data_IF_642819423180
#
_entry.id   IF_642819423180
#
_cell.length_a   1.000
_cell.length_b   1.000
_cell.length_c   1.000
_cell.angle_alpha   90.00
_cell.angle_beta   90.00
_cell.angle_gamma   90.00
#
_symmetry.space_group_name_H-M   'P 1'
#
loop_
_entity.id
_entity.type
_entity.pdbx_description
1 polymer ?
#
# COMPACT_ATOMS: atom_id res chain seq x y z
N UNK A 1 -5.01 -3.06 -11.77
CA UNK A 1 -6.04 -3.62 -10.84
C UNK A 1 -5.56 -2.55 -9.76
N UNK A 2 -6.73 -2.44 -8.41
CA UNK A 2 -6.52 -1.30 -8.05
C UNK A 2 -6.87 -2.03 -6.48
N UNK A 3 -5.79 -1.70 -5.80
CA UNK A 3 -5.70 -1.70 -4.60
C UNK A 3 -5.56 -1.29 -3.33
N UNK A 4 -6.73 -2.05 -2.44
CA UNK A 4 -7.20 -1.02 -1.01
C UNK A 4 -6.27 -1.66 -0.21
N UNK A 5 -5.60 -1.04 0.80
CA UNK A 5 -5.17 -1.19 1.80
C UNK A 5 -5.82 -0.16 2.92
N UNK A 6 -6.08 -1.06 4.25
CA UNK A 6 -6.71 -0.54 5.07
C UNK A 6 -6.21 -0.80 6.68
N UNK A 7 -5.96 0.13 7.74
CA UNK A 7 -5.72 -0.39 8.88
C UNK A 7 -7.13 -1.01 9.28
N UNK A 8 -6.91 -1.71 10.72
CA UNK A 8 -8.60 -2.47 11.06
C UNK A 8 -8.23 -1.82 12.91
N UNK A 9 -7.69 -2.62 13.44
CA UNK A 9 -7.91 -2.13 14.77
C UNK A 9 -6.52 -2.59 14.72
N UNK A 10 -6.24 -2.02 16.48
CA UNK A 10 -4.66 -2.25 17.20
C UNK A 10 -5.43 -3.81 18.38
N UNK A 11 -4.58 -4.88 18.44
CA UNK A 11 -5.06 -5.44 19.42
C UNK A 11 -3.66 -6.02 20.28
N UNK A 12 -3.66 -7.03 21.45
CA UNK A 12 -2.40 -6.41 22.56
C UNK A 12 -1.07 -7.68 20.90
N UNK A 13 -1.94 -8.00 20.60
CA UNK A 13 -0.98 -9.24 20.04
C UNK A 13 -0.40 -8.94 18.27
N UNK A 14 -0.93 -7.50 17.94
CA UNK A 14 -0.35 -6.89 17.04
C UNK A 14 -1.06 -5.99 16.24
N UNK A 15 -1.52 -5.75 14.83
CA UNK A 15 -2.22 -4.75 14.24
C UNK A 15 -2.65 -6.07 13.05
N UNK A 16 -4.15 -5.71 13.18
CA UNK A 16 -5.10 -6.25 11.84
C UNK A 16 -4.88 -4.96 10.96
N UNK A 17 -4.39 -5.91 9.64
CA UNK A 17 -4.51 -4.82 8.57
C UNK A 17 -5.40 -5.42 7.43
N UNK A 18 -6.04 -4.73 6.41
CA UNK A 18 -6.98 -5.42 5.08
C UNK A 18 -6.07 -5.15 3.97
N UNK A 19 -6.10 -6.25 3.39
CA UNK A 19 -5.60 -5.60 2.00
C UNK A 19 -6.77 -6.43 0.87
N UNK A 20 -7.29 -5.21 0.00
CA UNK A 20 -8.29 -6.33 -0.95
C UNK A 20 -8.08 -5.49 -2.51
N UNK A 21 -7.73 -6.70 -3.14
CA UNK A 21 -6.97 -6.42 -4.86
C UNK A 21 -8.28 -6.57 -5.42
N UNK A 22 -8.51 -5.66 -6.36
CA UNK A 22 -9.74 -5.73 -7.02
C UNK A 22 -9.19 -5.20 -8.58
N UNK A 23 -9.92 -6.88 -9.07
CA UNK A 23 -9.23 -6.83 -10.62
C UNK A 23 -9.58 -5.64 -11.68
N UNK A 24 -8.83 -5.54 -12.58
CA UNK A 24 -9.41 -4.67 -13.80
C UNK A 24 -10.87 -4.73 -14.15
N UNK A 25 -11.49 -6.42 -14.64
CA UNK A 25 -12.25 -6.82 -14.99
C UNK A 25 -13.49 -6.81 -14.51
N UNK A 26 -14.62 -6.22 -14.75
CA UNK A 26 -16.11 -6.34 -13.82
C UNK A 26 -16.47 -7.52 -13.36
N UNK A 27 -16.36 -8.24 -13.76
CA UNK A 27 -16.54 -9.73 -14.08
C UNK A 27 -15.76 -10.64 -13.05
N UNK A 28 -14.87 -10.43 -12.47
CA UNK A 28 -13.46 -10.76 -11.84
C UNK A 28 -13.95 -10.66 -10.23
N UNK A 29 -13.98 -11.53 -9.29
CA UNK A 29 -14.51 -10.64 -7.66
C UNK A 29 -13.39 -10.17 -6.75
N UNK A 30 -13.05 -9.71 -6.30
CA UNK A 30 -11.59 -9.58 -5.60
C UNK A 30 -11.14 -10.22 -4.32
N UNK A 31 -9.97 -10.02 -4.70
CA UNK A 31 -8.79 -11.23 -3.26
C UNK A 31 -9.09 -9.80 -2.70
N UNK A 32 -9.26 -10.58 -0.83
CA UNK A 32 -9.43 -10.21 0.67
C UNK A 32 -8.72 -10.74 1.36
N UNK A 33 -7.60 -10.44 1.87
CA UNK A 33 -7.09 -10.35 2.82
C UNK A 33 -7.05 -10.01 4.32
N UNK A 34 -6.77 -10.18 5.37
CA UNK A 34 -6.99 -10.02 6.63
C UNK A 34 -5.96 -10.14 6.78
N UNK A 35 -4.49 -9.38 7.62
CA UNK A 35 -3.29 -10.21 8.56
C UNK A 35 -2.72 -9.43 9.54
N UNK A 36 -3.07 -10.35 10.59
CA UNK A 36 -2.07 -9.91 11.97
C UNK A 36 -0.60 -9.69 11.92
N UNK A 37 -0.21 -8.35 12.15
CA UNK A 37 0.70 -8.13 11.97
C UNK A 37 1.52 -8.03 13.22
N UNK A 38 2.67 -8.18 13.84
CA UNK A 38 3.78 -7.87 14.69
C UNK A 38 3.89 -6.64 14.81
N UNK A 39 3.73 -6.06 16.13
CA UNK A 39 3.81 -4.14 15.91
C UNK A 39 5.66 -3.81 16.05
N UNK A 40 6.40 -5.08 16.24
CA UNK A 40 7.97 -4.96 16.40
C UNK A 40 8.50 -5.28 15.28
N UNK A 41 8.48 -6.46 14.87
CA UNK A 41 9.02 -6.99 13.77
C UNK A 41 8.34 -6.89 12.14
N UNK A 42 7.54 -6.52 12.42
CA UNK A 42 6.04 -6.86 10.89
C UNK A 42 6.14 -7.83 10.31
N UNK A 43 6.83 -9.03 11.39
CA UNK A 43 6.10 -10.03 10.73
C UNK A 43 4.76 -10.46 10.50
N UNK A 44 3.98 -11.48 9.94
CA UNK A 44 2.84 -11.61 9.63
C UNK A 44 2.54 -13.02 10.74
N UNK A 45 1.85 -12.71 11.26
CA UNK A 45 1.43 -13.70 12.92
C UNK A 45 -0.01 -14.42 12.43
N UNK A 46 -1.10 -13.85 11.23
CA UNK A 46 -2.04 -14.41 10.79
C UNK A 46 -2.60 -13.59 9.95
N UNK A 47 -3.10 -15.16 8.61
CA UNK A 47 -3.87 -14.59 7.52
C UNK A 47 -4.93 -15.05 7.59
N UNK A 48 -5.99 -14.46 7.10
CA UNK A 48 -7.49 -15.18 6.64
C UNK A 48 -7.23 -14.18 5.47
N UNK A 49 -8.19 -15.40 4.39
CA UNK A 49 -7.68 -14.74 2.68
C UNK A 49 -9.55 -15.76 2.47
N UNK A 50 -9.53 -14.49 1.18
CA UNK A 50 -11.27 -14.70 0.90
C UNK A 50 -10.44 -14.49 -1.05
N UNK A 51 -10.59 -15.28 -1.82
CA UNK A 51 -10.53 -15.49 -3.44
C UNK A 51 -11.75 -15.81 -4.16
N UNK A 52 -11.93 -14.62 -5.01
CA UNK A 52 -13.67 -15.13 -5.81
C UNK A 52 -14.80 -15.29 -4.60
N UNK A 53 -14.84 -16.52 -5.17
CA UNK A 53 -16.32 -16.94 -4.49
C UNK A 53 -15.80 -17.77 -3.67
N UNK A 54 -14.94 -18.58 -3.06
CA UNK A 54 -14.53 -19.74 -2.64
C UNK A 54 -14.55 -18.47 -0.73
N UNK A 55 -14.87 -19.72 0.12
CA UNK A 55 -14.96 -19.49 1.24
C UNK A 55 -13.81 -18.95 2.14
N UNK A 56 -13.92 -17.81 2.49
CA UNK A 56 -12.66 -17.54 3.78
C UNK A 56 -11.96 -18.46 4.65
N UNK A 57 -10.84 -18.34 4.09
CA UNK A 57 -9.78 -19.91 4.96
C UNK A 57 -8.76 -19.23 5.22
N UNK A 58 -8.37 -19.81 6.61
CA UNK A 58 -6.91 -19.54 7.16
C UNK A 58 -5.60 -19.64 6.56
N UNK A 59 -5.18 -19.27 6.09
CA UNK A 59 -4.01 -19.63 5.07
C UNK A 59 -2.41 -19.88 6.40
N UNK A 60 -2.02 -20.76 6.42
CA UNK A 60 -0.33 -21.09 7.20
C UNK A 60 0.33 -19.93 6.78
N UNK A 61 0.60 -19.79 7.95
CA UNK A 61 1.95 -18.10 8.36
C UNK A 61 3.15 -19.03 8.94
N UNK A 62 4.55 -19.17 8.38
CA UNK A 62 5.51 -19.38 8.63
C UNK A 62 6.66 -18.15 9.17
N UNK A 63 7.22 -18.34 10.51
CA UNK A 63 8.23 -17.87 10.87
C UNK A 63 8.90 -16.63 9.85
N UNK A 64 9.03 -17.04 8.64
CA UNK A 64 9.62 -16.11 8.11
C UNK A 64 9.03 -15.40 6.81
N UNK A 65 7.48 -15.36 6.79
CA UNK A 65 6.42 -14.91 6.14
C UNK A 65 6.42 -13.40 5.68
N UNK A 66 6.85 -12.39 5.61
CA UNK A 66 7.28 -11.49 5.39
C UNK A 66 6.22 -10.14 4.92
N UNK A 67 4.91 -9.72 6.09
CA UNK A 67 4.67 -8.42 5.12
C UNK A 67 5.35 -7.43 4.75
N UNK A 68 5.33 -6.86 3.80
CA UNK A 68 6.10 -5.15 3.58
C UNK A 68 4.76 -4.26 3.89
N UNK A 69 5.21 -3.49 4.86
CA UNK A 69 4.45 -2.40 5.63
C UNK A 69 4.63 -1.26 4.41
N UNK A 70 3.75 -0.19 4.30
CA UNK A 70 3.84 0.97 4.01
C UNK A 70 4.94 1.34 4.56
N UNK A 71 6.88 1.69 4.01
CA UNK A 71 7.50 2.32 4.79
C UNK A 71 7.35 3.79 5.10
N UNK A 72 7.22 4.02 6.52
CA UNK A 72 7.45 5.61 6.43
C UNK A 72 8.78 5.95 5.96
N UNK A 73 9.35 6.84 5.01
CA UNK A 73 10.42 7.38 5.20
C UNK A 73 10.90 8.24 5.82
N UNK A 74 12.36 8.06 6.52
CA UNK A 74 12.76 9.65 7.30
C UNK A 74 12.84 10.54 6.67
N UNK A 75 12.87 11.52 7.25
CA UNK A 75 12.67 13.19 6.54
C UNK A 75 13.59 13.24 6.00
N UNK A 76 15.40 12.97 6.67
CA UNK A 76 16.45 13.28 5.73
C UNK A 76 16.22 12.74 4.28
N UNK A 77 15.78 11.48 4.40
CA UNK A 77 15.60 10.84 3.43
C UNK A 77 14.72 11.07 2.03
N UNK A 78 13.56 11.56 2.38
CA UNK A 78 12.45 12.72 1.59
C UNK A 78 13.35 13.53 1.36
N UNK A 79 13.78 14.42 2.60
CA UNK A 79 14.40 16.20 1.84
C UNK A 79 15.87 15.98 0.65
N UNK A 80 16.68 15.34 0.95
CA UNK A 80 17.41 14.77 -0.03
C UNK A 80 17.17 14.43 -1.12
N UNK A 81 15.86 13.65 -1.54
CA UNK A 81 15.79 13.05 -2.85
C UNK A 81 14.32 14.16 -3.45
N UNK A 82 13.58 14.59 -2.68
CA UNK A 82 12.84 16.06 -3.24
C UNK A 82 13.67 16.74 -4.06
N UNK A 83 12.75 16.95 -5.27
CA UNK A 83 13.02 17.70 -6.33
C UNK A 83 11.97 19.27 -6.11
N UNK A 84 11.27 19.26 -5.60
CA UNK A 84 10.40 20.31 -5.31
C UNK A 84 8.87 19.81 -5.15
N UNK A 85 7.53 20.80 -4.92
CA UNK A 85 6.36 20.76 -4.48
C UNK A 85 5.42 20.80 -5.74
N UNK A 86 4.76 20.44 -6.20
CA UNK A 86 3.69 20.24 -6.74
C UNK A 86 2.04 19.79 -6.81
N UNK A 87 1.20 20.30 -7.69
CA UNK A 87 -0.20 20.09 -7.30
C UNK A 87 -0.56 18.90 -8.23
N UNK A 88 -0.71 18.05 -7.66
CA UNK A 88 -1.34 16.76 -8.32
C UNK A 88 -2.77 16.01 -8.21
N UNK A 89 -3.01 16.04 -9.56
CA UNK A 89 -4.93 15.83 -9.15
C UNK A 89 -5.04 14.31 -9.35
N UNK A 90 -5.37 14.08 -8.58
CA UNK A 90 -5.56 12.21 -8.64
C UNK A 90 -7.44 11.76 -8.25
N UNK A 91 -7.50 10.67 -8.85
CA UNK A 91 -9.28 10.09 -8.51
C UNK A 91 -9.62 10.67 -6.98
N UNK A 92 -8.80 10.37 -6.20
CA UNK A 92 -8.99 10.71 -4.76
C UNK A 92 -9.50 12.66 -4.46
N UNK A 93 -9.16 13.18 -5.21
CA UNK A 93 -8.78 14.86 -4.99
C UNK A 93 -7.25 15.33 -5.54
N UNK A 94 -7.60 16.77 -5.18
CA UNK A 94 -6.22 17.75 -5.39
C UNK A 94 -5.44 17.97 -3.83
N UNK A 95 -3.82 17.38 -4.54
CA UNK A 95 -3.31 17.73 -3.27
C UNK A 95 -2.03 18.35 -3.47
N UNK A 96 -1.45 19.29 -2.77
CA UNK A 96 0.09 19.61 -2.84
C UNK A 96 0.81 18.54 -2.48
N UNK A 97 2.04 18.17 -2.85
CA UNK A 97 2.62 16.43 -2.44
C UNK A 97 3.89 17.20 -2.98
N UNK A 98 4.87 16.55 -2.25
CA UNK A 98 6.42 16.52 -2.22
C UNK A 98 6.91 15.99 -3.70
N UNK A 99 7.30 16.57 -4.71
CA UNK A 99 7.93 15.27 -5.38
C UNK A 99 9.30 14.67 -5.32
N UNK A 100 9.21 13.45 -5.21
CA UNK A 100 10.44 12.61 -4.40
C UNK A 100 10.99 11.75 -5.68
N UNK A 101 12.09 11.75 -5.84
CA UNK A 101 13.10 10.94 -6.68
C UNK A 101 13.86 9.82 -6.00
N UNK A 102 13.43 8.86 -6.36
CA UNK A 102 14.87 7.92 -5.78
C UNK A 102 15.16 6.76 -6.90
N UNK A 103 16.38 5.93 -6.95
CA UNK A 103 16.94 5.41 -7.60
C UNK A 103 16.03 4.44 -7.45
N UNK A 104 15.63 3.41 -8.96
CA UNK A 104 15.16 1.87 -8.63
C UNK A 104 15.97 1.10 -7.86
N UNK A 105 14.89 -0.33 -6.97
CA UNK A 105 16.17 -0.91 -6.50
C UNK A 105 16.96 -1.69 -7.04
N UNK A 106 16.33 -2.06 -8.08
CA UNK A 106 17.27 -2.80 -9.52
C UNK A 106 18.82 -2.07 -9.97
N UNK A 107 18.57 -0.76 -9.09
CA UNK A 107 19.61 0.35 -9.83
C UNK A 107 19.49 0.73 -11.36
N UNK A 108 17.94 0.31 -11.89
CA UNK A 108 17.55 0.62 -13.27
C UNK A 108 16.63 1.45 -13.14
N UNK A 109 16.96 2.88 -13.58
CA UNK A 109 15.85 3.87 -14.05
C UNK A 109 15.73 4.61 -12.48
N UNK A 110 14.41 4.67 -12.11
CA UNK A 110 14.01 5.50 -11.02
C UNK A 110 12.22 5.30 -10.74
N UNK A 111 12.34 5.43 -9.23
CA UNK A 111 11.14 5.38 -8.91
C UNK A 111 10.65 7.27 -8.20
N UNK A 112 9.73 7.64 -8.90
CA UNK A 112 8.83 8.91 -8.34
C UNK A 112 7.63 8.88 -7.42
N UNK A 113 7.69 9.64 -6.48
CA UNK A 113 6.43 9.30 -5.65
C UNK A 113 5.78 11.22 -5.19
N UNK A 114 4.89 11.18 -5.03
CA UNK A 114 4.47 12.63 -4.78
C UNK A 114 3.77 12.00 -3.49
N UNK A 115 4.23 12.62 -2.57
CA UNK A 115 4.35 12.11 -0.95
C UNK A 115 3.27 13.40 -0.38
N UNK A 116 2.30 13.53 0.68
CA UNK A 116 1.70 14.52 1.50
C UNK A 116 0.90 13.57 2.74
N UNK A 117 1.41 14.57 3.80
CA UNK A 117 0.99 13.70 5.25
C UNK A 117 -0.20 13.82 5.28
N UNK A 118 -1.58 14.44 4.58
CA UNK A 118 -2.50 14.40 4.78
C UNK A 118 -3.54 13.11 4.07
N UNK A 119 -2.92 12.22 3.63
CA UNK A 119 -3.17 10.76 3.72
C UNK A 119 -2.60 9.76 4.22
N UNK A 120 -3.76 8.92 4.68
CA UNK A 120 -2.89 7.42 5.29
C UNK A 120 -1.71 6.54 4.40
N UNK A 121 -0.81 6.56 4.72
CA UNK A 121 0.56 5.65 3.89
C UNK A 121 0.96 7.26 3.09
N UNK A 122 0.72 8.20 3.00
CA UNK A 122 1.46 9.40 2.42
C UNK A 122 1.88 9.65 1.13
N UNK A 123 1.70 9.01 0.35
CA UNK A 123 2.15 8.73 -1.05
C UNK A 123 0.40 8.59 -2.16
N UNK A 124 0.03 9.89 -2.65
CA UNK A 124 -0.77 10.11 -3.44
C UNK A 124 -0.57 9.56 -5.07
N UNK A 125 0.65 9.25 -5.46
CA UNK A 125 0.78 9.16 -6.36
C UNK A 125 2.60 8.37 -6.62
N UNK A 126 2.38 7.30 -7.70
CA UNK A 126 3.91 6.59 -7.65
C UNK A 126 4.20 6.27 -9.02
N UNK A 127 5.46 6.15 -9.51
CA UNK A 127 5.53 5.91 -11.06
C UNK A 127 7.02 5.02 -11.11
N UNK A 128 7.32 4.15 -11.50
CA UNK A 128 8.75 3.90 -12.11
C UNK A 128 8.98 4.01 -13.27
N UNK A 129 10.02 4.68 -13.61
CA UNK A 129 10.13 5.30 -14.80
C UNK A 129 11.52 3.62 -15.32
N UNK A 130 11.47 3.44 -15.94
CA UNK A 130 12.94 2.44 -16.57
C UNK A 130 14.28 3.75 -17.04
N UNK A 131 15.48 2.72 -17.46
CA UNK A 131 16.59 3.42 -18.07
C UNK A 131 16.20 4.33 -19.25
N UNK A 132 14.93 4.30 -20.07
CA UNK A 132 15.02 4.54 -21.51
C UNK A 132 13.62 5.78 -21.07
N UNK A 133 13.39 5.56 -19.90
CA UNK A 133 12.54 6.85 -19.25
C UNK A 133 11.03 6.42 -19.80
N UNK A 134 11.01 5.26 -19.81
CA UNK A 134 9.58 4.68 -19.92
C UNK A 134 9.23 4.58 -18.81
N UNK A 135 7.59 5.23 -18.66
CA UNK A 135 6.72 4.66 -17.39
C UNK A 135 6.74 2.84 -17.74
N UNK A 136 7.13 2.37 -16.75
CA UNK A 136 6.79 0.95 -16.65
C UNK A 136 5.53 0.65 -15.52
N UNK A 137 5.42 1.18 -14.58
CA UNK A 137 4.33 1.50 -13.60
C UNK A 137 3.87 2.90 -13.19
N UNK A 138 2.53 2.80 -12.91
CA UNK A 138 1.77 4.14 -11.94
C UNK A 138 1.13 3.32 -11.17
N UNK A 139 0.92 4.10 -10.01
CA UNK A 139 -0.10 3.86 -9.08
C UNK A 139 -0.70 5.29 -8.46
N UNK A 140 -1.92 5.70 -8.65
CA UNK A 140 -2.73 6.84 -7.86
C UNK A 140 -3.67 6.24 -6.73
N UNK A 141 -3.63 7.01 -6.10
CA UNK A 141 -5.11 6.88 -5.03
C UNK A 141 -5.77 7.07 -5.46
N UNK A 142 -6.96 6.76 -5.34
CA UNK A 142 -8.24 6.32 -5.87
C UNK A 142 -9.52 6.77 -4.76
N UNK A 143 -8.88 6.67 -4.09
CA UNK A 143 -9.71 7.32 -2.50
C UNK A 143 -9.01 6.81 -0.91
N UNK A 144 -9.05 7.33 -0.10
CA UNK A 144 -9.56 7.80 1.35
C UNK A 144 -10.05 7.62 2.23
N UNK A 145 -9.97 7.38 3.12
CA UNK A 145 -10.90 7.59 4.82
C UNK A 145 -11.15 6.89 6.24
N UNK A 146 -11.96 6.96 6.85
CA UNK A 146 -11.43 6.04 8.20
C UNK A 146 -12.92 5.12 8.56
N UNK A 147 -12.60 4.02 9.68
CA UNK A 147 -13.53 3.41 9.77
C UNK A 147 -13.64 2.06 8.86
N UNK A 148 -12.63 1.37 8.47
CA UNK A 148 -12.73 0.24 7.76
C UNK A 148 -13.20 -0.87 8.57
N UNK A 149 -13.66 -1.84 8.26
CA UNK A 149 -14.19 -3.06 9.30
C UNK A 149 -14.11 -4.58 8.41
N UNK A 150 -13.42 -5.26 9.26
CA UNK A 150 -13.18 -6.61 9.18
C UNK A 150 -14.42 -6.87 8.12
N UNK A 151 -13.95 -8.10 7.13
CA UNK A 151 -15.17 -8.81 5.84
C UNK A 151 -15.00 -9.86 5.96
N UNK A 152 -14.02 -10.15 6.52
CA UNK A 152 -13.67 -11.60 7.01
C UNK A 152 -13.64 -12.68 8.34
N UNK A 153 -14.45 -11.56 8.98
CA UNK A 153 -14.48 -11.98 10.64
C UNK A 153 -13.42 -11.89 11.69
N UNK A 154 -12.31 -11.71 10.90
CA UNK A 154 -11.31 -11.55 12.32
C UNK A 154 -11.22 -10.28 13.22
N UNK A 155 -11.28 -10.74 14.19
CA UNK A 155 -10.22 -10.24 15.66
C UNK A 155 -9.86 -11.16 16.46
#
# INVERSE_FOLDING_TARGET
MEMELAFLKRVPEGEWWRVQIMPKKEDSKPAIYEMLLSPETHTIRRVRRKIGTLPPEEVPVTENLYYIKPVKLTKESIEGATKGTETIKVPAGTFTARHVVYASLDGKGRVEWWATEKVPGGVVKAKVVDEEGKVSWISVLLSYGTGAKTLLGVY
#
